data_IF_132805565114
#
_entry.id   IF_132805565114
#
_cell.length_a   1.000
_cell.length_b   1.000
_cell.length_c   1.000
_cell.angle_alpha   90.00
_cell.angle_beta   90.00
_cell.angle_gamma   90.00
#
_symmetry.space_group_name_H-M   'P 1'
#
loop_
_entity.id
_entity.type
_entity.pdbx_description
1 polymer ?
#
# COMPACT_ATOMS: atom_id res chain seq x y z
N UNK A 1 -26.85 18.88 -8.94
CA UNK A 1 -26.29 17.75 -8.89
C UNK A 1 -25.48 17.24 -9.87
N UNK A 2 -25.10 17.07 -10.74
CA UNK A 2 -24.41 16.57 -12.10
C UNK A 2 -23.49 15.78 -11.35
N UNK A 3 -24.09 14.11 -10.86
CA UNK A 3 -22.86 13.35 -10.88
C UNK A 3 -21.89 13.11 -12.29
N UNK A 4 -20.45 13.77 -11.62
CA UNK A 4 -19.64 13.54 -12.91
C UNK A 4 -19.04 12.19 -13.08
N UNK A 5 -19.58 11.59 -14.27
CA UNK A 5 -19.54 10.10 -14.65
C UNK A 5 -18.22 9.73 -15.35
N UNK A 6 -17.04 10.19 -14.99
CA UNK A 6 -15.63 10.34 -15.76
C UNK A 6 -14.82 9.58 -14.83
N UNK A 7 -15.58 8.57 -14.08
CA UNK A 7 -14.42 7.73 -13.23
C UNK A 7 -14.20 6.46 -14.34
N UNK A 8 -12.56 6.57 -13.75
CA UNK A 8 -12.18 4.91 -14.63
C UNK A 8 -12.66 3.81 -13.93
N UNK A 9 -13.55 2.89 -14.95
CA UNK A 9 -14.31 1.88 -14.52
C UNK A 9 -13.77 0.10 -15.07
N UNK A 10 -13.64 -0.39 -14.31
CA UNK A 10 -12.45 -1.53 -14.62
C UNK A 10 -13.99 -2.63 -14.80
N UNK A 11 -14.28 -3.87 -15.92
CA UNK A 11 -15.08 -4.36 -15.54
C UNK A 11 -14.58 -5.45 -15.30
N UNK A 12 -14.68 -6.64 -14.40
CA UNK A 12 -13.59 -7.36 -13.64
C UNK A 12 -15.10 -8.25 -12.99
N UNK A 13 -15.10 -9.53 -13.53
CA UNK A 13 -15.64 -10.76 -13.12
C UNK A 13 -17.60 -10.34 -12.78
N UNK A 14 -17.56 -9.65 -13.54
CA UNK A 14 -19.16 -8.92 -14.13
C UNK A 14 -19.66 -7.64 -12.72
N UNK A 15 -18.46 -7.32 -12.36
CA UNK A 15 -18.75 -6.25 -11.24
C UNK A 15 -17.59 -5.00 -11.93
N UNK A 16 -18.08 -3.95 -11.43
CA UNK A 16 -17.49 -2.54 -12.08
C UNK A 16 -16.91 -2.27 -10.27
N UNK A 17 -15.36 -2.26 -10.95
CA UNK A 17 -14.20 -1.72 -9.63
C UNK A 17 -13.72 -0.27 -10.52
N UNK A 18 -13.74 0.65 -9.61
CA UNK A 18 -13.16 1.51 -9.94
C UNK A 18 -12.05 1.99 -9.03
N UNK A 19 -11.09 3.20 -10.17
CA UNK A 19 -9.62 2.74 -9.40
C UNK A 19 -9.72 3.97 -9.14
N UNK A 20 -8.76 3.71 -7.73
CA UNK A 20 -8.82 4.83 -6.00
C UNK A 20 -7.66 6.13 -6.69
N UNK A 21 -8.02 7.01 -7.27
CA UNK A 21 -6.97 7.93 -7.86
C UNK A 21 -7.31 9.51 -7.27
N UNK A 22 -6.15 10.35 -6.78
CA UNK A 22 -6.38 11.82 -6.19
C UNK A 22 -7.57 12.12 -6.96
N UNK A 23 -8.27 13.27 -6.12
CA UNK A 23 -9.57 13.38 -6.53
C UNK A 23 -8.90 15.08 -7.14
N UNK A 24 -9.39 15.34 -7.90
CA UNK A 24 -9.14 16.31 -9.33
C UNK A 24 -10.27 17.69 -8.15
N UNK A 25 -9.12 18.64 -7.80
CA UNK A 25 -9.80 20.31 -7.52
C UNK A 25 -10.54 21.34 -8.49
N UNK A 26 -12.30 21.17 -8.68
CA UNK A 26 -12.67 22.02 -9.58
C UNK A 26 -12.41 23.31 -10.34
N UNK A 27 -12.35 23.46 -11.10
CA UNK A 27 -11.27 24.72 -11.81
C UNK A 27 -12.16 26.01 -11.48
N UNK A 28 -13.11 26.44 -10.74
CA UNK A 28 -13.48 27.35 -10.64
C UNK A 28 -13.76 27.95 -9.08
N UNK A 29 -12.31 27.63 -8.40
CA UNK A 29 -11.41 28.17 -7.43
C UNK A 29 -10.86 29.31 -7.72
N UNK A 30 -10.86 30.38 -6.94
CA UNK A 30 -9.96 31.88 -6.95
C UNK A 30 -8.32 31.28 -6.45
N UNK A 31 -8.14 31.29 -7.48
CA UNK A 31 -6.44 30.74 -6.94
C UNK A 31 -4.98 31.87 -7.20
N UNK A 32 -3.91 32.17 -6.52
CA UNK A 32 -3.12 33.30 -6.07
C UNK A 32 -2.23 32.91 -6.91
N UNK A 33 -1.51 32.86 -8.10
CA UNK A 33 -0.69 32.62 -8.91
C UNK A 33 0.53 32.71 -8.34
N UNK A 34 1.62 31.73 -8.30
CA UNK A 34 3.03 31.56 -8.25
C UNK A 34 4.05 31.72 -9.43
N UNK A 35 4.96 32.28 -9.15
CA UNK A 35 6.15 31.95 -10.47
C UNK A 35 7.77 32.00 -9.63
N UNK A 36 8.92 31.47 -10.21
CA UNK A 36 9.90 31.22 -10.11
C UNK A 36 10.95 32.66 -9.20
N UNK A 37 10.33 33.38 -9.87
CA UNK A 37 11.00 35.42 -9.32
C UNK A 37 10.33 35.38 -8.01
N UNK A 38 9.16 35.26 -7.35
CA UNK A 38 8.30 35.62 -6.93
C UNK A 38 8.99 35.36 -5.32
N UNK A 39 9.15 35.91 -4.21
CA UNK A 39 9.70 35.20 -2.92
C UNK A 39 8.26 34.02 -2.19
N UNK A 40 8.88 32.78 -1.97
CA UNK A 40 8.63 31.72 -1.27
C UNK A 40 7.30 32.02 -0.14
N UNK A 41 7.60 33.35 0.89
CA UNK A 41 6.96 33.60 1.49
C UNK A 41 5.45 34.06 1.39
N UNK A 42 5.50 34.77 0.30
CA UNK A 42 4.25 35.61 -0.08
C UNK A 42 3.35 34.21 -0.51
N UNK A 43 3.75 32.49 -1.13
CA UNK A 43 3.15 31.56 -1.09
C UNK A 43 2.89 30.92 -0.11
N UNK A 44 3.59 30.94 1.20
CA UNK A 44 3.15 30.44 2.55
C UNK A 44 2.36 31.18 2.85
N UNK A 45 2.27 32.66 3.60
CA UNK A 45 1.17 32.85 3.73
C UNK A 45 -0.10 33.15 3.25
N UNK A 46 -0.31 33.33 1.88
CA UNK A 46 -1.15 32.90 1.32
C UNK A 46 -1.78 31.34 1.25
N UNK A 47 -1.21 30.61 1.55
CA UNK A 47 -1.43 28.88 2.00
C UNK A 47 -1.84 29.16 3.68
N UNK A 48 -1.17 30.15 4.58
CA UNK A 48 -1.68 29.92 5.80
C UNK A 48 -3.12 30.82 6.03
N UNK A 49 -3.32 31.75 5.23
CA UNK A 49 -4.56 32.20 5.26
C UNK A 49 -5.76 31.30 4.70
N UNK A 50 -5.08 30.12 4.01
CA UNK A 50 -6.24 29.23 3.41
C UNK A 50 -6.46 29.50 1.76
N UNK A 51 -6.01 30.33 1.25
CA UNK A 51 -5.91 30.45 -0.57
C UNK A 51 -5.46 29.43 -1.15
N UNK A 52 -5.65 29.07 -2.06
CA UNK A 52 -4.68 27.83 -2.58
C UNK A 52 -4.00 28.69 -3.97
N UNK A 53 -2.71 28.41 -3.99
CA UNK A 53 -1.65 28.74 -4.57
C UNK A 53 -1.35 28.46 -5.90
N UNK A 54 -1.29 28.46 -7.04
CA UNK A 54 -1.15 28.05 -8.65
C UNK A 54 -0.02 28.06 -8.97
N UNK A 55 0.80 27.15 -9.27
CA UNK A 55 2.07 26.85 -9.97
C UNK A 55 1.75 27.35 -11.57
N UNK A 56 2.73 28.46 -12.01
CA UNK A 56 2.30 28.67 -13.39
C UNK A 56 3.29 28.93 -14.62
N UNK A 57 4.58 28.73 -13.99
CA UNK A 57 6.03 28.69 -14.70
C UNK A 57 6.84 27.28 -15.19
N UNK A 58 7.46 26.70 -13.67
CA UNK A 58 8.07 25.68 -13.99
C UNK A 58 7.45 24.75 -12.68
N UNK A 59 7.75 23.69 -13.02
CA UNK A 59 7.52 22.70 -12.00
C UNK A 59 8.27 22.76 -10.75
N UNK A 60 9.59 23.15 -10.80
CA UNK A 60 10.63 23.49 -10.04
C UNK A 60 10.23 24.60 -9.10
N UNK A 61 8.97 25.67 -9.16
CA UNK A 61 8.56 26.79 -8.71
C UNK A 61 7.67 26.31 -7.57
N UNK A 62 7.35 24.95 -7.28
CA UNK A 62 6.15 24.32 -6.73
C UNK A 62 7.15 23.07 -5.59
N UNK A 63 8.35 22.79 -5.69
CA UNK A 63 9.34 22.12 -5.26
C UNK A 63 9.89 23.20 -3.97
N UNK A 64 9.74 24.46 -4.60
CA UNK A 64 10.47 25.14 -4.05
C UNK A 64 9.81 25.71 -3.02
N UNK A 65 8.73 25.96 -3.06
CA UNK A 65 7.04 26.36 -1.91
C UNK A 65 7.48 25.35 -1.13
N UNK A 66 6.96 24.10 -1.67
CA UNK A 66 7.25 23.15 -0.58
C UNK A 66 8.18 22.66 0.14
N UNK A 67 9.36 23.41 -0.20
CA UNK A 67 10.81 23.28 0.46
C UNK A 67 10.83 23.71 1.60
N UNK A 68 9.97 25.31 1.33
CA UNK A 68 10.05 26.65 2.28
C UNK A 68 8.73 26.56 3.60
N UNK A 69 8.13 25.93 2.67
CA UNK A 69 7.24 25.47 3.67
C UNK A 69 7.58 24.22 4.41
N UNK A 70 8.24 23.07 4.54
CA UNK A 70 8.41 22.27 5.34
C UNK A 70 9.72 23.52 6.15
N UNK A 71 10.29 23.90 5.54
CA UNK A 71 11.17 24.83 6.48
C UNK A 71 10.43 25.27 7.52
N UNK A 72 9.65 26.50 7.13
CA UNK A 72 8.96 27.14 8.12
C UNK A 72 8.24 26.30 9.10
N UNK A 73 7.23 25.19 8.96
CA UNK A 73 6.91 24.59 9.65
C UNK A 73 7.98 23.71 10.40
N UNK A 74 9.08 23.31 10.12
CA UNK A 74 9.96 22.84 10.87
C UNK A 74 10.38 23.73 12.54
N UNK A 75 10.41 24.98 12.14
CA UNK A 75 10.71 26.16 12.73
C UNK A 75 9.48 26.37 13.87
N UNK A 76 8.31 26.17 13.36
CA UNK A 76 7.00 26.38 13.85
C UNK A 76 7.17 25.18 15.15
N UNK A 77 6.98 23.51 14.32
CA UNK A 77 6.92 22.77 15.12
C UNK A 77 8.14 22.16 15.92
N UNK A 78 8.47 22.41 17.04
CA UNK A 78 10.29 21.80 17.87
C UNK A 78 9.67 20.94 18.45
N UNK A 79 8.58 20.54 18.51
CA UNK A 79 8.39 19.03 19.39
C UNK A 79 8.75 18.17 18.44
N UNK A 80 9.27 17.29 19.16
CA UNK A 80 9.92 15.73 18.34
C UNK A 80 9.46 14.82 19.13
N UNK A 81 8.49 14.88 19.64
CA UNK A 81 7.12 14.22 20.10
C UNK A 81 7.12 13.13 19.15
N UNK A 82 6.25 11.79 19.48
CA UNK A 82 5.56 11.19 18.14
C UNK A 82 4.30 12.25 17.66
N UNK A 83 3.42 12.86 18.86
CA UNK A 83 2.61 13.88 18.72
C UNK A 83 2.67 14.98 18.05
N UNK A 84 4.12 16.01 18.59
CA UNK A 84 4.74 16.96 17.71
C UNK A 84 4.72 16.77 16.14
N UNK A 85 5.10 15.66 15.87
CA UNK A 85 5.36 14.92 14.78
C UNK A 85 3.99 15.13 14.02
N UNK A 86 3.39 14.14 14.41
CA UNK A 86 2.00 13.94 13.77
C UNK A 86 1.61 15.56 13.56
N UNK A 87 1.51 16.51 14.46
CA UNK A 87 0.82 17.77 14.19
C UNK A 87 1.71 18.16 12.99
N UNK A 88 2.69 18.14 12.97
CA UNK A 88 3.62 18.49 12.02
C UNK A 88 2.99 18.03 10.83
N UNK A 89 3.15 16.90 10.37
CA UNK A 89 2.93 16.23 9.52
C UNK A 89 1.03 16.74 8.85
N UNK A 90 0.38 16.48 9.65
CA UNK A 90 -0.92 17.05 9.64
C UNK A 90 -1.10 18.38 9.24
N UNK A 91 -0.64 19.33 9.40
CA UNK A 91 -0.66 21.08 9.12
C UNK A 91 0.35 20.71 7.54
N UNK A 92 0.98 20.33 7.60
CA UNK A 92 2.11 20.25 5.99
C UNK A 92 0.79 19.81 5.14
N UNK A 93 0.17 18.65 5.40
CA UNK A 93 -0.55 18.04 4.83
C UNK A 93 -1.91 18.95 4.02
N UNK A 94 -1.98 19.90 5.26
CA UNK A 94 -3.19 20.37 5.30
C UNK A 94 -3.01 21.80 4.41
N UNK A 95 -1.94 22.20 4.37
CA UNK A 95 -1.30 23.45 3.72
C UNK A 95 -1.13 23.14 2.65
N UNK A 96 -0.06 22.34 1.97
CA UNK A 96 0.71 21.69 1.07
C UNK A 96 -0.89 21.46 -0.33
N UNK A 97 -1.53 20.71 0.51
CA UNK A 97 -3.17 20.25 0.00
C UNK A 97 -3.80 21.61 -1.26
N UNK A 98 -3.26 23.05 -0.64
CA UNK A 98 -3.80 24.12 -1.70
C UNK A 98 -2.51 24.87 -2.65
N UNK A 99 -1.47 23.68 -2.70
CA UNK A 99 -0.76 24.33 -3.83
C UNK A 99 -0.65 23.26 -4.79
N UNK A 100 -1.09 24.15 -6.34
CA UNK A 100 -2.30 23.66 -7.61
C UNK A 100 -1.19 23.34 -8.39
N UNK A 101 -1.14 22.38 -9.35
CA UNK A 101 -0.79 22.65 -11.05
C UNK A 101 -2.01 22.50 -12.02
N UNK A 102 -1.76 22.90 -13.02
CA UNK A 102 -3.05 22.76 -13.48
C UNK A 102 -2.19 21.36 -14.98
N UNK A 103 -3.30 20.39 -15.06
CA UNK A 103 -3.42 19.39 -16.02
C UNK A 103 -4.01 19.57 -16.97
N UNK A 104 -3.21 19.44 -18.12
CA UNK A 104 -4.11 19.46 -19.52
C UNK A 104 -3.88 18.25 -20.41
N UNK A 105 -4.83 17.92 -21.02
CA UNK A 105 -4.88 16.77 -21.78
C UNK A 105 -3.59 15.70 -21.78
N UNK A 106 -3.25 15.49 -20.65
CA UNK A 106 -2.68 14.81 -19.71
C UNK A 106 -1.36 14.99 -19.20
N UNK A 107 -0.79 16.25 -19.40
CA UNK A 107 -0.15 16.41 -19.23
C UNK A 107 0.22 18.04 -18.45
N UNK A 108 0.94 18.07 -17.54
CA UNK A 108 1.71 19.45 -16.39
C UNK A 108 1.30 20.70 -17.55
N UNK A 109 1.27 21.53 -17.10
CA UNK A 109 0.92 22.49 -17.67
C UNK A 109 2.46 23.60 -17.71
N UNK A 110 2.75 23.50 -16.74
CA UNK A 110 4.43 23.94 -16.32
C UNK A 110 5.76 23.30 -16.99
N UNK A 111 6.62 24.53 -17.20
CA UNK A 111 7.68 24.11 -18.32
C UNK A 111 8.98 23.25 -16.93
N UNK A 112 9.34 21.92 -17.35
CA UNK A 112 10.34 21.09 -16.99
C UNK A 112 9.45 20.56 -16.35
N UNK A 113 8.20 19.96 -16.34
CA UNK A 113 7.16 18.85 -15.72
C UNK A 113 7.81 17.63 -16.26
N UNK A 114 7.63 16.46 -15.02
CA UNK A 114 8.19 14.91 -15.45
C UNK A 114 6.50 14.80 -16.13
N UNK A 115 7.11 13.59 -17.23
CA UNK A 115 6.16 12.90 -17.62
C UNK A 115 5.12 12.09 -16.62
N UNK A 116 4.02 12.07 -16.73
CA UNK A 116 3.79 11.18 -15.83
C UNK A 116 2.29 9.92 -16.35
N UNK A 117 2.53 8.97 -16.90
CA UNK A 117 1.54 8.17 -17.88
C UNK A 117 0.33 7.62 -17.15
N UNK A 118 0.65 7.92 -15.63
CA UNK A 118 -1.09 7.75 -14.50
C UNK A 118 -2.00 9.00 -14.83
N UNK A 119 -1.62 9.97 -15.51
CA UNK A 119 -2.46 11.07 -16.12
C UNK A 119 -3.68 10.72 -17.27
N UNK A 120 -2.67 9.79 -18.07
CA UNK A 120 -3.46 9.18 -19.40
C UNK A 120 -4.49 8.63 -18.29
N UNK A 121 -4.05 7.15 -17.89
CA UNK A 121 -4.43 5.81 -17.42
C UNK A 121 -5.47 6.53 -16.11
N UNK A 122 -5.42 7.13 -14.81
CA UNK A 122 -6.40 8.15 -14.39
C UNK A 122 -7.53 8.73 -14.63
N UNK A 123 -7.37 9.44 -15.51
CA UNK A 123 -7.75 10.60 -15.61
C UNK A 123 -8.11 10.35 -17.10
N UNK A 124 -8.99 9.52 -17.94
CA UNK A 124 -9.05 9.38 -19.29
C UNK A 124 -9.90 10.31 -19.69
N UNK A 125 -10.79 11.06 -19.32
CA UNK A 125 -12.13 11.60 -19.77
C UNK A 125 -12.25 12.84 -19.23
N UNK A 126 -10.91 13.54 -18.93
CA UNK A 126 -10.99 14.85 -17.93
C UNK A 126 -9.57 15.21 -18.97
N UNK A 127 -10.38 16.44 -19.48
CA UNK A 127 -9.41 17.20 -20.12
C UNK A 127 -7.95 18.27 -19.19
N UNK A 128 -8.99 19.21 -18.73
CA UNK A 128 -8.30 20.06 -18.05
C UNK A 128 -8.98 19.82 -16.70
N UNK A 129 -7.95 19.98 -15.36
CA UNK A 129 -8.51 19.98 -13.49
C UNK A 129 -7.07 20.31 -13.46
N UNK A 130 -7.06 20.63 -12.10
CA UNK A 130 -6.01 20.39 -11.27
C UNK A 130 -5.55 19.93 -10.04
N UNK A 131 -4.12 19.50 -9.55
CA UNK A 131 -4.16 18.13 -8.90
C UNK A 131 -3.55 18.99 -7.81
N UNK A 132 -3.45 18.93 -6.28
CA UNK A 132 -2.43 19.14 -5.16
C UNK A 132 -1.02 18.74 -6.11
N UNK A 133 0.12 19.70 -5.86
CA UNK A 133 1.20 19.43 -6.03
C UNK A 133 1.98 18.01 -5.62
N UNK A 134 1.75 18.11 -3.99
CA UNK A 134 1.73 16.49 -3.49
C UNK A 134 1.48 15.42 -4.15
N UNK A 135 0.08 15.32 -4.57
CA UNK A 135 -0.50 14.28 -5.22
C UNK A 135 0.16 13.79 -7.06
N UNK A 136 0.77 14.88 -7.50
CA UNK A 136 1.43 15.24 -8.30
C UNK A 136 2.84 14.33 -8.44
N UNK A 137 3.42 14.68 -6.92
CA UNK A 137 4.72 14.29 -7.14
C UNK A 137 4.10 12.33 -6.21
N UNK A 138 3.39 11.96 -5.99
CA UNK A 138 2.96 11.05 -6.03
C UNK A 138 3.11 10.01 -6.99
N UNK A 139 1.92 10.75 -7.80
CA UNK A 139 1.74 10.45 -9.12
C UNK A 139 3.26 9.62 -10.09
N UNK A 140 4.29 10.87 -9.67
CA UNK A 140 5.51 10.65 -10.41
C UNK A 140 6.32 9.61 -10.15
N UNK A 141 6.20 9.85 -8.80
CA UNK A 141 6.87 8.56 -7.95
C UNK A 141 6.34 7.13 -8.27
N UNK A 142 4.87 6.66 -8.28
CA UNK A 142 4.52 6.19 -8.59
C UNK A 142 4.89 5.34 -9.86
N UNK A 143 4.64 6.33 -10.81
CA UNK A 143 5.23 6.27 -12.07
C UNK A 143 5.96 5.64 -12.65
N UNK A 144 7.29 6.14 -11.97
CA UNK A 144 8.45 5.55 -12.52
C UNK A 144 9.24 4.49 -11.80
N UNK A 145 8.33 4.14 -10.80
CA UNK A 145 8.20 2.79 -10.34
C UNK A 145 7.54 1.47 -10.90
N UNK A 146 6.46 2.42 -11.63
CA UNK A 146 5.78 1.08 -12.39
C UNK A 146 6.79 0.72 -13.54
N UNK A 147 6.90 2.24 -14.12
CA UNK A 147 8.02 1.95 -15.53
C UNK A 147 9.33 1.26 -15.58
N UNK A 148 10.27 1.59 -14.69
CA UNK A 148 10.99 0.78 -14.29
C UNK A 148 11.31 -0.83 -13.86
N UNK A 149 10.29 -1.14 -13.13
CA UNK A 149 9.91 -2.14 -12.76
C UNK A 149 10.86 -2.44 -11.03
N UNK A 150 10.35 -3.58 -10.37
CA UNK A 150 11.10 -3.27 -8.86
C UNK A 150 11.71 -5.16 -9.09
N UNK A 151 13.07 -5.25 -9.08
CA UNK A 151 13.53 -6.60 -9.47
C UNK A 151 12.86 -6.91 -7.78
N UNK A 152 12.40 -8.47 -7.62
CA UNK A 152 12.32 -9.03 -6.55
C UNK A 152 13.32 -10.12 -6.97
N UNK A 153 14.10 -10.18 -5.71
CA UNK A 153 15.55 -11.20 -6.15
C UNK A 153 14.74 -12.66 -5.97
N UNK A 154 14.31 -13.14 -4.59
CA UNK A 154 13.33 -14.32 -5.01
C UNK A 154 12.69 -15.04 -5.84
N UNK A 155 11.97 -14.17 -6.53
CA UNK A 155 11.33 -14.66 -7.75
C UNK A 155 12.18 -14.13 -9.51
N UNK A 156 13.71 -13.89 -9.26
CA UNK A 156 14.04 -13.61 -10.70
C UNK A 156 13.56 -12.82 -11.34
N UNK A 157 12.48 -11.84 -11.17
CA UNK A 157 11.99 -11.02 -11.87
C UNK A 157 11.65 -9.38 -11.43
N UNK A 158 11.23 -8.86 -12.35
CA UNK A 158 10.15 -7.44 -12.14
C UNK A 158 8.79 -7.77 -11.84
N UNK A 159 8.36 -6.69 -11.00
CA UNK A 159 7.16 -6.67 -10.55
C UNK A 159 6.71 -5.34 -11.10
N UNK A 160 5.62 -4.77 -11.54
CA UNK A 160 5.29 -3.40 -12.11
C UNK A 160 3.79 -2.87 -11.70
N UNK A 161 3.76 -2.64 -10.00
CA UNK A 161 2.99 -2.23 -9.30
C UNK A 161 2.12 -1.06 -9.80
N UNK A 162 1.06 -1.25 -9.97
CA UNK A 162 0.20 0.05 -10.43
C UNK A 162 0.19 0.75 -9.10
N UNK A 163 -0.96 2.07 -9.86
CA UNK A 163 -0.54 3.16 -8.93
C UNK A 163 -1.39 2.68 -7.51
N UNK A 164 -1.11 3.62 -6.37
CA UNK A 164 -1.34 3.02 -5.00
C UNK A 164 -1.34 1.73 -4.30
N UNK A 165 -0.61 1.08 -5.32
CA UNK A 165 -1.13 -0.83 -4.76
C UNK A 165 0.79 -0.92 -3.80
N UNK A 166 0.41 -1.43 -2.72
CA UNK A 166 1.66 -1.97 -2.12
C UNK A 166 2.64 -2.69 -2.82
N UNK A 167 4.00 -2.69 -2.57
CA UNK A 167 4.90 -3.21 -3.24
C UNK A 167 6.36 -3.47 -2.26
N UNK A 168 6.97 -3.84 -1.64
CA UNK A 168 8.12 -4.45 -0.66
C UNK A 168 9.19 -3.31 -1.54
N UNK A 169 10.02 -3.08 -0.33
CA UNK A 169 11.24 -2.04 -0.91
C UNK A 169 12.18 -2.71 -0.22
N UNK A 170 11.58 -4.26 0.67
CA UNK A 170 12.56 -5.24 1.68
C UNK A 170 12.51 -6.67 1.36
N UNK A 171 13.18 -7.51 1.51
CA UNK A 171 12.79 -8.82 1.15
C UNK A 171 13.14 -9.58 1.89
N UNK A 172 13.30 -9.32 3.49
CA UNK A 172 13.93 -9.99 3.85
C UNK A 172 12.64 -11.40 4.52
N UNK A 173 11.54 -10.53 4.59
CA UNK A 173 9.59 -11.61 4.49
C UNK A 173 9.96 -12.54 3.50
N UNK A 174 9.92 -12.02 2.08
CA UNK A 174 9.86 -12.88 1.22
C UNK A 174 11.01 -13.81 1.23
N UNK A 175 12.01 -13.86 1.59
CA UNK A 175 12.82 -14.58 1.73
C UNK A 175 12.85 -15.89 2.67
N UNK A 176 11.91 -15.22 4.04
CA UNK A 176 11.65 -16.38 4.86
C UNK A 176 10.35 -17.56 4.15
N UNK A 177 9.86 -16.46 3.11
CA UNK A 177 8.72 -17.43 2.74
C UNK A 177 8.74 -18.15 1.96
N UNK A 178 10.01 -17.97 1.33
CA UNK A 178 10.45 -18.55 -0.13
C UNK A 178 11.45 -19.57 0.24
N UNK A 179 12.26 -19.67 1.86
CA UNK A 179 12.73 -20.73 2.39
C UNK A 179 11.86 -21.54 3.36
N UNK A 180 11.11 -21.54 3.09
CA UNK A 180 9.40 -22.13 3.66
C UNK A 180 9.11 -23.01 2.72
N UNK A 181 8.44 -22.45 2.05
CA UNK A 181 7.94 -22.87 0.56
C UNK A 181 8.87 -24.16 0.04
N UNK A 182 10.47 -23.76 0.16
CA UNK A 182 10.92 -25.04 -0.28
C UNK A 182 10.92 -26.33 0.24
N UNK A 183 10.87 -26.14 1.60
CA UNK A 183 10.49 -27.49 2.73
C UNK A 183 9.27 -27.70 2.91
N UNK A 184 8.45 -26.61 2.36
CA UNK A 184 6.57 -27.11 2.36
C UNK A 184 6.37 -28.57 1.72
N UNK A 185 6.26 -29.57 2.24
CA UNK A 185 5.89 -30.87 1.42
C UNK A 185 4.40 -31.27 1.44
N UNK A 186 3.60 -30.30 2.00
CA UNK A 186 2.35 -30.27 1.76
C UNK A 186 1.06 -30.37 0.56
N UNK A 187 0.17 -30.78 0.24
CA UNK A 187 -0.71 -30.45 -0.95
C UNK A 187 -0.28 -29.11 -1.95
N UNK A 188 -0.19 -28.82 -2.72
CA UNK A 188 0.05 -27.21 -3.68
C UNK A 188 -1.23 -27.31 -4.49
N UNK A 189 -2.55 -28.16 -4.15
CA UNK A 189 -3.17 -27.96 -5.67
C UNK A 189 -3.60 -26.08 -5.48
N UNK A 190 -3.84 -25.52 -3.99
CA UNK A 190 -4.48 -24.69 -4.12
C UNK A 190 -4.08 -23.54 -2.93
N UNK A 191 -3.76 -21.97 -3.19
CA UNK A 191 -3.91 -21.25 -2.20
C UNK A 191 -4.82 -20.40 -2.42
N UNK A 192 -4.98 -19.65 -0.90
CA UNK A 192 -5.42 -17.93 -1.14
C UNK A 192 -4.74 -17.25 -0.68
N UNK A 193 -4.31 -16.35 -1.62
CA UNK A 193 -3.71 -15.21 -0.72
C UNK A 193 -4.36 -14.12 -0.46
N UNK A 194 -4.42 -13.65 0.77
CA UNK A 194 -4.92 -12.34 1.43
C UNK A 194 -4.56 -11.43 1.23
N UNK A 195 -5.01 -10.30 0.63
CA UNK A 195 -4.34 -8.84 0.68
C UNK A 195 -2.94 -8.66 -0.59
N UNK A 196 -3.50 -9.62 -1.57
CA UNK A 196 -2.60 -10.32 -2.47
C UNK A 196 -2.00 -9.08 -2.92
N UNK A 197 -1.86 -7.49 -3.04
CA UNK A 197 -1.29 -6.64 -3.15
C UNK A 197 -0.89 -6.56 -4.96
N UNK A 198 0.66 -6.76 -4.88
CA UNK A 198 1.23 -6.67 -5.98
C UNK A 198 1.43 -8.08 -6.33
N UNK A 199 1.05 -8.94 -5.53
CA UNK A 199 0.84 -10.51 -6.47
C UNK A 199 2.25 -11.04 -5.99
N UNK A 200 3.45 -10.47 -5.22
CA UNK A 200 4.40 -11.04 -4.80
C UNK A 200 4.60 -12.80 -4.66
N UNK A 201 3.52 -12.77 -3.31
CA UNK A 201 3.53 -14.01 -2.50
C UNK A 201 2.78 -15.28 -3.11
N UNK A 202 2.19 -14.22 -4.35
CA UNK A 202 1.00 -15.61 -5.10
C UNK A 202 2.22 -16.17 -6.35
N UNK A 203 2.86 -15.48 -6.91
CA UNK A 203 4.09 -15.56 -7.57
C UNK A 203 5.13 -16.54 -6.95
N UNK A 204 5.13 -16.41 -5.74
CA UNK A 204 6.17 -17.30 -5.12
C UNK A 204 5.33 -19.05 -5.05
N UNK A 205 4.29 -18.50 -4.53
CA UNK A 205 3.49 -20.09 -4.68
C UNK A 205 3.61 -20.87 -6.11
N UNK A 206 3.62 -19.54 -6.83
CA UNK A 206 3.16 -20.69 -8.57
C UNK A 206 4.79 -21.31 -8.45
N UNK A 207 5.94 -20.25 -8.53
CA UNK A 207 6.96 -20.39 -8.33
C UNK A 207 7.52 -22.02 -7.43
N UNK A 208 7.03 -22.19 -6.26
CA UNK A 208 7.20 -23.46 -5.76
C UNK A 208 6.03 -24.54 -5.75
N UNK A 209 5.01 -24.72 -6.86
CA UNK A 209 4.23 -25.83 -7.69
C UNK A 209 2.78 -25.65 -7.18
N UNK A 210 2.29 -24.65 -6.61
CA UNK A 210 0.51 -24.35 -6.29
C UNK A 210 0.46 -24.62 -7.71
N UNK A 211 -1.22 -24.97 -8.33
CA UNK A 211 -1.23 -24.72 -9.17
C UNK A 211 -2.33 -23.57 -9.24
N UNK A 212 -3.24 -23.34 -7.93
CA UNK A 212 -4.02 -22.43 -8.57
C UNK A 212 -4.03 -21.75 -7.05
N UNK A 213 -3.81 -20.24 -7.50
CA UNK A 213 -4.17 -19.34 -6.21
C UNK A 213 -5.51 -18.83 -6.58
N UNK A 214 -6.04 -18.25 -5.35
CA UNK A 214 -6.94 -17.30 -5.22
C UNK A 214 -7.10 -15.85 -5.06
N UNK A 215 -6.65 -14.70 -5.24
CA UNK A 215 -6.23 -13.24 -4.71
C UNK A 215 -7.19 -12.72 -4.28
N UNK A 216 -7.15 -11.99 -3.09
CA UNK A 216 -8.36 -11.11 -2.15
C UNK A 216 -7.73 -9.89 -2.47
N UNK A 217 -8.12 -8.76 -2.56
CA UNK A 217 -7.89 -7.44 -1.84
C UNK A 217 -9.07 -6.55 -1.72
N UNK A 218 -8.55 -5.94 -0.63
CA UNK A 218 -9.98 -4.77 -0.76
C UNK A 218 -9.21 -3.44 -1.30
N UNK A 219 -8.15 -3.36 -1.95
CA UNK A 219 -7.52 -1.65 -2.31
C UNK A 219 -8.19 -2.58 -4.18
N UNK A 220 -8.84 -1.94 -4.96
CA UNK A 220 -9.11 -1.73 -6.04
C UNK A 220 -8.18 -1.87 -6.91
N UNK A 221 -6.95 -0.74 -6.86
CA UNK A 221 -5.46 -0.50 -7.60
C UNK A 221 -5.15 -1.61 -8.00
N UNK A 222 -4.75 -2.80 -6.67
CA UNK A 222 -4.03 -4.16 -6.34
C UNK A 222 -4.93 -5.27 -7.57
N UNK A 223 -6.00 -5.12 -7.74
CA UNK A 223 -7.08 -5.91 -8.15
C UNK A 223 -6.57 -5.60 -9.81
N UNK A 224 -7.01 -4.19 -9.68
CA UNK A 224 -6.49 -4.10 -11.57
C UNK A 224 -4.86 -3.72 -12.25
N UNK A 225 -4.40 -3.43 -11.58
CA UNK A 225 -3.22 -3.62 -11.75
C UNK A 225 -2.49 -5.10 -11.97
N UNK A 226 -2.83 -5.63 -11.05
CA UNK A 226 -2.79 -7.37 -11.28
C UNK A 226 -3.36 -7.98 -12.27
N UNK A 227 -4.39 -7.73 -12.34
CA UNK A 227 -4.93 -8.32 -13.72
C UNK A 227 -4.75 -7.79 -14.66
N UNK A 228 -4.18 -6.38 -14.94
CA UNK A 228 -3.43 -6.34 -16.18
C UNK A 228 -2.00 -7.27 -16.35
N UNK A 229 -1.40 -7.42 -15.16
CA UNK A 229 -0.03 -8.44 -15.50
C UNK A 229 -0.66 -9.47 -15.79
N UNK A 230 -1.66 -10.43 -15.01
CA UNK A 230 -2.38 -11.61 -15.60
C UNK A 230 -2.64 -11.72 -17.06
N UNK A 231 -3.44 -10.42 -17.72
CA UNK A 231 -3.64 -10.68 -19.21
C UNK A 231 -2.35 -10.86 -20.16
N UNK A 232 -1.21 -10.25 -19.69
CA UNK A 232 -0.06 -9.61 -20.31
C UNK A 232 0.34 -10.86 -20.05
N UNK A 233 0.31 -11.75 -19.08
CA UNK A 233 1.30 -12.71 -18.75
C UNK A 233 0.71 -14.09 -19.04
N UNK A 234 -0.58 -14.28 -19.71
CA UNK A 234 -1.56 -15.52 -19.54
C UNK A 234 -1.54 -16.52 -18.73
N UNK A 235 -1.92 -15.44 -17.50
CA UNK A 235 -1.92 -16.17 -16.34
C UNK A 235 -3.08 -16.30 -15.57
N UNK A 236 -3.97 -16.33 -15.92
CA UNK A 236 -5.83 -16.51 -15.70
C UNK A 236 -6.09 -17.76 -15.13
N UNK A 237 -5.58 -19.30 -16.17
CA UNK A 237 -5.76 -20.34 -15.86
C UNK A 237 -5.27 -20.73 -14.04
N UNK A 238 -4.18 -19.80 -13.76
CA UNK A 238 -3.34 -20.21 -12.51
C UNK A 238 -3.86 -19.41 -11.57
N UNK A 239 -4.46 -18.04 -11.75
CA UNK A 239 -4.67 -17.37 -10.82
C UNK A 239 -5.97 -16.37 -11.30
N UNK A 240 -7.06 -16.70 -10.22
CA UNK A 240 -8.14 -15.81 -10.07
C UNK A 240 -8.48 -14.83 -9.00
N UNK A 241 -8.66 -13.41 -9.26
CA UNK A 241 -8.75 -12.27 -8.41
C UNK A 241 -10.09 -12.56 -7.94
N UNK A 242 -10.09 -11.44 -6.70
CA UNK A 242 -11.59 -11.04 -5.91
C UNK A 242 -11.61 -9.81 -5.33
N UNK A 243 -12.32 -9.16 -5.74
CA UNK A 243 -12.01 -7.47 -5.14
C UNK A 243 -12.67 -7.67 -3.71
N UNK A 244 -12.49 -7.25 -2.92
CA UNK A 244 -13.37 -7.40 -1.11
C UNK A 244 -12.24 -7.04 -0.25
N UNK A 245 -12.99 -7.29 0.92
CA UNK A 245 -12.08 -6.88 2.18
C UNK A 245 -11.62 -8.84 3.02
N UNK A 246 -10.99 -9.22 3.42
CA UNK A 246 -10.50 -10.67 3.68
C UNK A 246 -11.12 -11.36 2.46
N UNK A 247 -11.74 -12.35 3.11
CA UNK A 247 -11.82 -13.62 2.22
C UNK A 247 -13.27 -13.40 1.11
N UNK A 248 -14.14 -12.02 1.35
CA UNK A 248 -14.94 -11.34 0.40
C UNK A 248 -15.16 -11.94 -0.69
N UNK A 249 -15.94 -12.38 -1.58
CA UNK A 249 -16.75 -12.94 -2.69
C UNK A 249 -15.71 -14.04 -2.66
N UNK A 250 -14.48 -14.67 -2.60
CA UNK A 250 -14.03 -15.64 -2.29
C UNK A 250 -14.64 -17.18 -1.61
N UNK A 251 -15.56 -18.10 -2.15
CA UNK A 251 -15.87 -18.82 -0.98
C UNK A 251 -15.42 -20.68 -1.26
N UNK A 252 -14.02 -20.62 -1.10
CA UNK A 252 -13.18 -21.63 -1.41
C UNK A 252 -12.24 -22.24 -0.71
N UNK A 253 -12.12 -23.29 0.09
CA UNK A 253 -11.67 -23.82 0.69
C UNK A 253 -10.45 -24.10 -0.14
N UNK A 254 -8.85 -23.79 0.67
CA UNK A 254 -7.77 -24.31 0.03
C UNK A 254 -6.69 -25.15 1.08
N UNK A 255 -5.21 -25.87 0.85
CA UNK A 255 -4.72 -26.38 1.19
C UNK A 255 -3.71 -25.38 1.95
N UNK A 256 -3.86 -23.65 1.67
CA UNK A 256 -2.68 -22.97 2.29
C UNK A 256 -3.27 -21.71 1.98
N UNK A 257 -3.43 -20.90 3.66
CA UNK A 257 -3.73 -19.34 3.37
C UNK A 257 -2.82 -18.99 3.87
N UNK A 258 -2.30 -17.62 2.18
CA UNK A 258 -1.30 -17.02 3.14
C UNK A 258 -1.69 -15.48 3.28
N UNK A 259 -1.17 -14.36 3.60
CA UNK A 259 -1.43 -13.04 4.54
C UNK A 259 -0.09 -12.61 4.98
N UNK A 260 -0.17 -11.49 4.51
CA UNK A 260 0.97 -10.29 4.68
C UNK A 260 0.44 -9.07 5.36
N UNK A 261 -0.15 -9.13 6.83
CA UNK A 261 -1.43 -8.06 6.95
C UNK A 261 -0.62 -6.72 7.07
N UNK A 262 -1.27 -5.70 7.38
CA UNK A 262 -0.28 -4.42 7.92
C UNK A 262 0.54 -4.83 9.33
N UNK A 263 1.13 -4.24 9.66
CA UNK A 263 1.98 -4.44 10.54
C UNK A 263 2.04 -3.43 12.14
N UNK A 264 0.98 -2.74 11.66
CA UNK A 264 0.64 -1.91 13.05
C UNK A 264 -0.58 -1.46 13.45
N UNK A 265 -1.09 -1.12 14.64
CA UNK A 265 -2.67 -0.60 14.80
C UNK A 265 -2.76 0.66 14.54
N UNK A 266 -3.84 1.03 13.65
CA UNK A 266 -4.29 2.27 13.54
C UNK A 266 -4.97 2.66 14.92
N UNK A 267 -4.07 4.16 14.90
CA UNK A 267 -4.78 4.86 16.01
C UNK A 267 -5.54 5.91 15.61
N UNK A 268 -6.08 5.62 14.15
CA UNK A 268 -7.44 6.51 13.66
C UNK A 268 -8.11 5.79 12.65
N UNK A 269 -8.17 6.51 11.61
CA UNK A 269 -9.64 6.23 10.74
C UNK A 269 -8.58 5.89 9.12
N UNK A 270 -8.77 4.88 8.70
CA UNK A 270 -7.41 4.26 7.79
C UNK A 270 -7.93 4.89 6.34
N UNK A 271 -7.14 5.69 5.62
CA UNK A 271 -7.18 6.15 4.33
C UNK A 271 -6.55 5.82 3.20
N UNK A 272 -6.72 5.31 1.94
CA UNK A 272 -5.52 5.08 0.83
C UNK A 272 -4.50 4.17 1.17
N UNK A 273 -3.19 4.22 1.18
CA UNK A 273 -2.11 3.52 1.28
C UNK A 273 -1.73 3.29 2.57
N UNK A 274 -2.51 4.10 4.00
CA UNK A 274 -1.91 4.06 4.95
C UNK A 274 -2.64 2.48 5.82
N UNK A 275 -4.10 1.97 4.71
CA UNK A 275 -4.73 0.90 5.24
C UNK A 275 -3.94 -0.44 4.89
N UNK A 276 -2.51 -0.32 4.33
CA UNK A 276 -1.40 -1.54 3.63
C UNK A 276 -0.38 -0.77 4.61
N UNK A 277 -0.42 -0.21 5.55
CA UNK A 277 1.01 -0.08 7.04
C UNK A 277 -0.15 -0.59 7.96
N UNK A 278 -1.28 0.35 8.20
CA UNK A 278 -1.79 -0.20 9.69
C UNK A 278 -3.06 -0.63 9.35
N UNK A 279 -3.46 -1.60 10.59
CA UNK A 279 -4.76 -2.91 10.82
C UNK A 279 -5.68 -2.08 11.88
N UNK A 280 -6.85 -2.26 11.80
CA UNK A 280 -8.03 -1.75 12.56
C UNK A 280 -8.04 -3.17 13.40
N UNK A 281 -8.20 -2.83 15.00
CA UNK A 281 -8.16 -4.04 15.78
C UNK A 281 -8.89 -5.23 15.50
N UNK A 282 -10.16 -5.11 14.54
CA UNK A 282 -10.88 -6.51 14.55
C UNK A 282 -10.29 -7.16 13.43
N UNK A 283 -9.33 -6.56 12.70
CA UNK A 283 -8.98 -7.29 11.35
C UNK A 283 -8.35 -8.85 11.56
N UNK A 284 -7.55 -8.84 12.79
CA UNK A 284 -7.07 -10.58 13.36
C UNK A 284 -8.05 -11.41 13.65
N UNK A 285 -9.34 -10.90 14.78
CA UNK A 285 -9.89 -11.81 15.04
C UNK A 285 -10.82 -12.42 13.89
N UNK A 286 -11.42 -11.73 12.95
CA UNK A 286 -11.98 -11.59 11.58
C UNK A 286 -11.35 -12.53 10.45
N UNK A 287 -10.07 -12.08 10.26
CA UNK A 287 -9.16 -13.41 9.26
C UNK A 287 -9.41 -14.34 10.28
N UNK A 288 -8.95 -14.81 11.52
CA UNK A 288 -8.68 -16.16 11.76
C UNK A 288 -10.13 -16.71 11.79
N UNK A 289 -11.31 -16.15 12.48
CA UNK A 289 -12.90 -16.91 12.31
C UNK A 289 -12.56 -17.39 10.75
N UNK A 290 -12.59 -16.35 9.69
CA UNK A 290 -12.50 -16.25 8.29
C UNK A 290 -12.36 -17.76 8.07
N UNK A 291 -10.50 -17.64 7.82
CA UNK A 291 -9.49 -18.41 7.62
C UNK A 291 -10.02 -20.27 8.28
N UNK A 292 -10.68 -20.23 9.37
CA UNK A 292 -11.01 -21.15 9.70
C UNK A 292 -12.09 -22.38 8.92
N UNK A 293 -12.62 -21.40 8.04
CA UNK A 293 -13.87 -22.08 7.23
C UNK A 293 -12.81 -22.39 5.81
N UNK A 294 -12.40 -21.24 5.43
CA UNK A 294 -11.79 -21.43 4.33
C UNK A 294 -10.54 -22.70 3.96
N UNK A 295 -9.78 -22.55 5.23
CA UNK A 295 -8.90 -24.01 5.30
C UNK A 295 -9.20 -25.52 5.29
N UNK A 296 -8.60 -26.07 4.29
CA UNK A 296 -9.01 -27.73 4.53
C UNK A 296 -8.61 -28.38 5.67
N UNK A 297 -8.66 -29.44 6.07
CA UNK A 297 -8.41 -30.05 7.14
C UNK A 297 -7.11 -29.90 7.87
N UNK A 298 -6.04 -29.93 6.42
CA UNK A 298 -4.69 -30.63 6.91
C UNK A 298 -4.31 -29.68 6.20
N UNK A 299 -4.28 -28.37 5.55
CA UNK A 299 -4.23 -26.99 5.32
C UNK A 299 -3.29 -26.31 6.24
N UNK A 300 -2.80 -25.08 6.12
CA UNK A 300 -1.49 -24.47 6.71
C UNK A 300 -1.96 -22.72 6.49
N UNK A 301 -2.23 -22.46 8.07
CA UNK A 301 -2.11 -20.67 7.26
C UNK A 301 -1.36 -20.17 7.94
N UNK A 302 -0.39 -19.01 7.17
CA UNK A 302 0.94 -18.46 7.20
C UNK A 302 0.60 -17.37 6.75
N UNK A 303 0.92 -16.62 8.33
CA UNK A 303 0.98 -15.25 8.56
C UNK A 303 2.41 -14.64 8.29
N UNK A 304 2.59 -13.69 8.00
CA UNK A 304 3.97 -12.77 8.08
C UNK A 304 3.82 -11.77 8.08
N UNK A 305 4.83 -11.19 9.40
CA UNK A 305 4.12 -10.28 10.59
C UNK A 305 5.69 -9.38 10.91
N UNK A 306 5.65 -8.16 11.78
CA UNK A 306 6.99 -8.23 12.36
C UNK A 306 6.63 -7.70 13.29
N UNK A 307 7.59 -7.71 14.28
CA UNK A 307 8.05 -7.22 15.65
C UNK A 307 7.64 -5.57 15.97
N UNK A 308 7.61 -4.81 14.53
CA UNK A 308 7.37 -3.60 14.28
C UNK A 308 6.88 -2.57 15.33
N UNK A 309 5.70 -2.92 15.65
CA UNK A 309 4.48 -2.79 16.72
C UNK A 309 5.01 -2.20 18.49
N UNK A 310 5.83 -3.81 18.62
CA UNK A 310 5.97 -4.16 19.81
C UNK A 310 7.35 -2.99 19.83
N UNK A 311 8.37 -3.04 19.04
CA UNK A 311 9.47 -1.86 19.03
C UNK A 311 9.24 -0.48 19.23
N UNK A 312 8.10 0.14 18.36
CA UNK A 312 7.87 1.63 18.12
C UNK A 312 6.95 1.86 19.20
N UNK A 313 6.41 0.76 20.40
CA UNK A 313 5.28 0.79 21.55
C UNK A 313 3.99 1.52 21.24
N UNK A 314 3.90 1.14 20.00
CA UNK A 314 2.36 1.25 19.24
C UNK A 314 1.54 0.32 19.79
N UNK A 315 1.90 -1.22 20.40
CA UNK A 315 1.24 -2.21 21.20
C UNK A 315 2.14 -2.82 21.96
N UNK A 316 1.35 -3.30 22.80
CA UNK A 316 1.99 -4.11 24.10
C UNK A 316 1.75 -5.68 23.40
N UNK A 317 0.85 -6.18 22.75
CA UNK A 317 0.34 -7.31 21.96
C UNK A 317 1.07 -7.86 21.07
N UNK A 318 0.65 -9.29 20.84
CA UNK A 318 1.30 -9.75 19.37
C UNK A 318 -0.17 -10.32 18.99
N UNK A 319 -0.91 -9.77 18.24
CA UNK A 319 -2.14 -10.29 17.47
C UNK A 319 -2.18 -11.66 17.34
N UNK A 320 -1.47 -12.47 16.54
CA UNK A 320 -1.31 -13.66 16.66
C UNK A 320 -0.70 -14.57 17.80
N UNK A 321 -0.16 -14.18 18.53
CA UNK A 321 0.23 -14.75 20.08
C UNK A 321 -1.54 -14.77 21.15
N UNK A 322 -1.90 -13.52 20.70
CA UNK A 322 -3.54 -13.50 21.23
C UNK A 322 -4.53 -14.78 21.21
N UNK A 323 -4.31 -14.96 19.39
CA UNK A 323 -5.02 -15.72 18.93
C UNK A 323 -4.59 -17.34 19.35
N UNK A 324 -3.74 -17.42 19.41
CA UNK A 324 -3.22 -18.46 20.00
C UNK A 324 -3.42 -18.87 21.62
N UNK A 325 -3.12 -17.68 21.89
CA UNK A 325 -3.98 -17.87 24.01
C UNK A 325 -4.75 -18.57 23.85
N UNK A 326 -6.25 -17.75 22.93
CA UNK A 326 -7.00 -18.00 23.67
C UNK A 326 -7.34 -19.33 23.04
N UNK A 327 -6.78 -20.15 22.26
CA UNK A 327 -7.22 -21.66 22.02
C UNK A 327 -8.20 -21.30 20.92
N UNK A 328 -8.29 -23.01 20.48
CA UNK A 328 -9.47 -23.60 20.16
C UNK A 328 -9.60 -23.64 18.26
N UNK A 329 -8.75 -22.42 17.82
CA UNK A 329 -9.19 -22.91 16.32
C UNK A 329 -8.05 -23.07 15.61
N UNK A 330 -6.78 -22.06 16.06
CA UNK A 330 -5.39 -22.89 15.62
C UNK A 330 -4.38 -22.49 16.49
N UNK A 331 -3.39 -23.76 16.39
CA UNK A 331 -1.94 -24.24 16.48
C UNK A 331 -0.86 -23.61 16.02
N UNK A 332 0.03 -23.69 16.92
CA UNK A 332 1.37 -22.93 16.31
C UNK A 332 1.92 -24.44 15.42
N UNK A 333 2.38 -24.65 14.66
CA UNK A 333 3.37 -25.25 13.80
C UNK A 333 4.57 -25.26 13.60
N UNK A 334 4.67 -23.90 12.98
CA UNK A 334 6.32 -23.71 13.06
C UNK A 334 6.46 -21.89 13.42
N UNK A 335 7.41 -21.47 13.95
CA UNK A 335 7.76 -20.16 13.89
C UNK A 335 9.05 -19.60 13.35
N UNK A 336 9.53 -19.00 12.59
CA UNK A 336 10.93 -18.33 11.97
C UNK A 336 10.65 -16.81 11.92
N UNK A 337 11.78 -15.87 12.36
CA UNK A 337 12.53 -14.81 12.62
C UNK A 337 13.37 -14.75 11.31
N UNK A 338 13.51 -13.61 11.17
CA UNK A 338 14.80 -13.08 10.60
C UNK A 338 15.02 -11.60 10.82
N UNK A 339 16.07 -10.74 11.06
CA UNK A 339 16.43 -9.38 11.71
C UNK A 339 16.55 -9.25 10.03
N UNK A 340 16.32 -7.96 10.18
CA UNK A 340 15.59 -6.74 8.91
C UNK A 340 17.19 -6.23 8.63
N UNK A 341 17.61 -6.31 6.94
CA UNK A 341 19.15 -5.37 7.11
C UNK A 341 18.79 -4.30 6.92
N UNK A 342 19.80 -3.40 8.05
CA UNK A 342 19.93 -1.93 7.97
C UNK A 342 19.69 -1.24 7.00
N UNK A 343 19.26 -0.01 6.50
CA UNK A 343 18.91 0.90 5.89
C UNK A 343 20.28 1.52 5.41
N UNK A 344 20.58 1.15 3.83
CA UNK A 344 22.15 1.92 3.39
C UNK A 344 21.69 3.10 4.25
N UNK A 345 23.52 3.28 4.45
CA UNK A 345 23.80 5.06 5.19
C UNK A 345 23.10 6.19 3.94
N UNK A 346 22.11 6.22 2.93
CA UNK A 346 22.06 6.97 2.38
C UNK A 346 20.46 7.66 2.83
N UNK A 347 20.31 6.55 3.21
CA UNK A 347 18.91 6.54 3.96
C UNK A 347 19.02 6.69 5.45
N UNK A 348 19.76 8.28 5.58
CA UNK A 348 19.67 8.31 7.06
C UNK A 348 18.47 9.11 7.73
N UNK A 349 17.14 8.27 7.91
CA UNK A 349 16.29 8.19 8.94
C UNK A 349 17.09 7.84 10.28
N UNK A 350 17.55 8.44 11.42
CA UNK A 350 17.38 8.27 12.53
C UNK A 350 16.42 7.32 13.24
N UNK A 351 16.31 6.26 12.97
CA UNK A 351 15.67 5.11 12.92
C UNK A 351 16.58 4.16 14.06
N UNK A 352 16.94 4.22 15.33
CA UNK A 352 17.65 3.10 15.81
C UNK A 352 17.02 2.04 16.46
N UNK A 353 15.88 1.97 16.04
CA UNK A 353 14.83 0.59 16.29
C UNK A 353 14.81 -0.03 15.52
N UNK A 354 15.24 0.22 13.99
CA UNK A 354 15.27 -0.57 13.04
C UNK A 354 16.51 -1.46 13.11
N UNK A 355 17.11 -1.49 14.07
CA UNK A 355 18.36 -2.54 14.06
C UNK A 355 18.09 -3.62 15.00
N UNK A 356 16.99 -3.41 15.79
CA UNK A 356 16.31 -4.47 16.32
C UNK A 356 15.06 -5.44 15.45
N UNK A 357 14.54 -4.83 14.49
CA UNK A 357 13.24 -5.03 13.67
C UNK A 357 13.41 -6.34 12.79
N UNK A 358 12.39 -7.25 13.43
CA UNK A 358 12.38 -8.69 13.21
C UNK A 358 11.03 -8.85 11.97
N UNK A 359 11.52 -9.38 11.06
CA UNK A 359 10.04 -10.39 10.44
C UNK A 359 10.32 -11.54 10.64
N UNK A 360 8.64 -11.83 10.74
CA UNK A 360 8.59 -13.30 11.53
C UNK A 360 8.03 -14.24 10.15
N UNK A 361 7.43 -15.12 10.58
CA UNK A 361 6.59 -15.74 10.10
C UNK A 361 6.13 -17.22 10.78
N UNK A 362 4.36 -17.05 10.47
CA UNK A 362 4.07 -18.38 11.07
C UNK A 362 3.47 -19.23 10.99
N UNK A 363 3.62 -20.42 10.94
CA UNK A 363 2.57 -21.15 10.25
C UNK A 363 1.73 -22.01 11.69
N UNK A 364 0.60 -21.77 10.70
CA UNK A 364 -0.37 -22.52 12.00
C UNK A 364 -1.21 -23.87 11.41
N UNK A 365 -1.62 -24.57 11.99
CA UNK A 365 -2.64 -25.57 11.84
C UNK A 365 -4.03 -25.61 12.86
N UNK A 366 -5.09 -26.13 11.80
CA UNK A 366 -6.23 -26.50 12.78
C UNK A 366 -5.65 -26.93 13.56
N UNK A 367 -6.53 -26.51 15.33
CA UNK A 367 -6.45 -27.27 16.62
C UNK A 367 -6.99 -28.27 16.40
N UNK A 368 -6.59 -29.69 16.76
CA UNK A 368 -7.54 -30.69 16.80
C UNK A 368 -8.08 -30.88 18.12
N UNK A 369 -9.33 -30.67 18.01
CA UNK A 369 -10.52 -30.59 19.21
C UNK A 369 -10.55 -32.01 19.83
N UNK A 370 -9.52 -32.32 20.43
CA UNK A 370 -10.15 -33.34 21.40
C UNK A 370 -11.75 -33.63 21.70
N UNK A 371 -12.37 -34.43 21.51
CA UNK A 371 -14.06 -34.68 21.54
C UNK A 371 -13.20 -35.45 22.54
N UNK A 372 -13.50 -34.69 23.79
CA UNK A 372 -14.24 -35.40 25.23
C UNK A 372 -15.67 -36.34 25.13
#
# INVERSE_FOLDING_TARGET
>A
MLKNESELIFKFSGKEIRADRPEPVTSNINVIPYKRRMDPQLAIEALLDGYPVLITDFYSSGLRVLSSLKAYLKRKHTDQSFQGQREYRSEFRELSSRLLLVINNNKLVVRKAPEIGWLKTLYPDLKEFLLPFPQVQGLNSSWQWYEKGISIPVLNKKIHPFFGTYFPTRFEHLELFDNWLKKYTGEKKSAIDIGIGSGVLTFQMLKHGFEKIYGTDSNPNAIIGLNEDLNKNRLHSKIDLFYGDLFANCDIKTELIVFNPPWIAASHNLEGIDKAIYYDIELFPRFFAESEKHLKVDGRVVLIFSNLAQITKAENSHPIEEELSKGGRFQKELYLQKQVRQASKNTRRNQNWRTTEMVELWVLKKAILMRE
#
